data_IF_171274130497
#
_entry.id   IF_171274130497
#
_cell.length_a   1.000
_cell.length_b   1.000
_cell.length_c   1.000
_cell.angle_alpha   90.00
_cell.angle_beta   90.00
_cell.angle_gamma   90.00
#
_symmetry.space_group_name_H-M   'P 1'
#
loop_
_entity.id
_entity.type
_entity.pdbx_description
1 polymer ?
#
# COMPACT_ATOMS: atom_id res chain seq x y z
N UNK A 1 -4.26 -5.70 -17.95
CA UNK A 1 -4.03 -4.85 -17.72
C UNK A 1 -4.08 -3.70 -18.77
N UNK A 2 -4.42 -2.17 -18.66
CA UNK A 2 -4.08 -1.63 -20.40
C UNK A 2 -2.49 -0.62 -19.49
N UNK A 3 -2.19 -1.21 -20.68
CA UNK A 3 -0.56 -0.62 -20.21
C UNK A 3 -0.15 1.08 -19.93
N UNK A 4 -0.92 1.59 -20.61
CA UNK A 4 -0.95 2.65 -19.83
C UNK A 4 -0.98 3.40 -18.70
N UNK A 5 -1.84 2.17 -18.22
CA UNK A 5 -2.69 2.11 -16.15
C UNK A 5 -1.07 1.64 -15.85
N UNK A 6 -0.45 1.01 -16.54
CA UNK A 6 0.07 -0.28 -16.26
C UNK A 6 1.64 0.86 -15.85
N UNK A 7 2.28 1.60 -16.37
CA UNK A 7 2.76 2.59 -16.71
C UNK A 7 2.82 3.51 -15.73
N UNK A 8 1.89 4.37 -15.57
CA UNK A 8 1.61 5.44 -14.42
C UNK A 8 1.76 5.09 -13.25
N UNK A 9 0.92 3.93 -12.84
CA UNK A 9 1.07 2.64 -11.30
C UNK A 9 2.55 2.79 -11.38
N UNK A 10 3.18 2.16 -12.03
CA UNK A 10 4.80 1.93 -12.17
C UNK A 10 5.59 3.30 -11.78
N UNK A 11 5.49 4.21 -12.39
CA UNK A 11 5.98 5.69 -11.87
C UNK A 11 5.72 6.21 -10.50
N UNK A 12 4.35 6.11 -10.36
CA UNK A 12 4.01 6.73 -8.75
C UNK A 12 4.05 5.25 -7.53
N UNK A 13 4.35 4.27 -8.27
CA UNK A 13 5.15 3.45 -6.95
C UNK A 13 6.44 3.92 -6.36
N UNK A 14 7.19 3.93 -8.00
CA UNK A 14 8.74 4.62 -7.70
C UNK A 14 9.09 5.82 -7.07
N UNK A 15 7.89 7.01 -7.20
CA UNK A 15 8.14 8.37 -6.38
C UNK A 15 7.65 7.22 -4.72
N UNK A 16 6.64 6.93 -4.69
CA UNK A 16 6.19 6.51 -3.00
C UNK A 16 7.34 5.74 -2.99
N UNK A 17 8.18 4.68 -3.16
CA UNK A 17 9.47 4.00 -2.82
C UNK A 17 10.42 5.06 -2.45
N UNK A 18 11.04 5.67 -3.27
CA UNK A 18 11.55 7.05 -2.59
C UNK A 18 11.46 7.94 -1.84
N UNK A 19 10.37 8.17 -1.32
CA UNK A 19 9.71 9.14 -0.30
C UNK A 19 9.70 8.12 0.57
N UNK A 20 9.31 6.74 0.74
CA UNK A 20 9.24 6.13 2.15
C UNK A 20 10.84 5.62 2.66
N UNK A 21 12.16 5.59 1.22
CA UNK A 21 13.05 5.37 2.05
C UNK A 21 13.64 6.54 2.33
N UNK A 22 13.59 7.84 1.85
CA UNK A 22 13.92 8.97 2.22
C UNK A 22 13.64 9.07 4.16
N UNK A 23 11.81 9.19 4.08
CA UNK A 23 11.56 9.03 5.31
C UNK A 23 12.10 7.66 6.20
N UNK A 24 12.01 6.98 5.94
CA UNK A 24 12.72 5.59 6.68
C UNK A 24 14.26 6.28 7.16
N UNK A 25 15.21 6.96 6.15
CA UNK A 25 16.44 6.92 7.40
C UNK A 25 16.21 8.56 7.79
N UNK A 26 15.42 9.38 7.72
CA UNK A 26 15.00 10.40 8.56
C UNK A 26 14.42 9.67 10.11
N UNK A 27 13.69 8.79 11.00
CA UNK A 27 13.55 8.07 11.22
C UNK A 27 14.96 7.36 11.79
N UNK A 28 15.32 6.58 11.13
CA UNK A 28 16.79 5.93 12.10
C UNK A 28 17.51 6.66 12.44
N UNK A 29 18.06 8.10 11.92
CA UNK A 29 18.57 8.80 12.67
C UNK A 29 18.14 10.12 13.56
N UNK A 30 16.90 9.55 13.99
CA UNK A 30 15.55 9.84 15.27
C UNK A 30 15.44 11.49 14.68
N UNK A 31 15.61 11.80 13.51
CA UNK A 31 15.59 13.42 13.08
C UNK A 31 13.81 13.22 12.01
N UNK A 32 12.76 12.69 13.00
CA UNK A 32 11.90 13.02 12.23
C UNK A 32 11.20 14.36 12.70
N UNK A 33 10.83 15.21 11.29
CA UNK A 33 9.74 16.54 12.10
C UNK A 33 8.13 16.07 11.64
N UNK A 34 7.82 17.41 12.54
CA UNK A 34 6.01 17.26 11.76
C UNK A 34 5.66 16.96 10.38
N UNK A 35 6.18 17.88 9.68
CA UNK A 35 6.04 17.94 8.24
C UNK A 35 6.44 16.36 7.94
N UNK A 36 7.57 15.29 8.24
CA UNK A 36 7.89 14.45 7.42
C UNK A 36 6.97 13.17 7.86
N UNK A 37 6.75 13.68 9.37
CA UNK A 37 5.73 12.74 9.76
C UNK A 37 4.32 12.65 9.19
N UNK A 38 3.58 13.70 8.90
CA UNK A 38 2.57 14.09 8.04
C UNK A 38 3.00 12.94 6.57
N UNK A 39 4.09 13.48 5.61
CA UNK A 39 4.52 12.99 4.90
C UNK A 39 4.76 11.38 4.98
N UNK A 40 4.87 10.94 5.97
CA UNK A 40 5.05 9.51 6.05
C UNK A 40 3.17 9.14 6.13
N UNK A 41 2.55 9.50 6.93
CA UNK A 41 1.22 8.79 7.16
C UNK A 41 0.31 8.72 5.23
N UNK A 42 0.79 10.14 4.63
CA UNK A 42 0.28 10.59 3.46
C UNK A 42 0.78 9.25 2.68
N UNK A 43 2.03 9.22 2.23
CA UNK A 43 2.57 7.79 1.59
C UNK A 43 2.23 6.63 1.60
N UNK A 44 2.16 6.32 3.47
CA UNK A 44 1.28 4.73 3.75
C UNK A 44 -0.11 5.04 3.09
N UNK A 45 -0.98 5.85 3.19
CA UNK A 45 -2.41 5.90 3.16
C UNK A 45 -2.04 5.76 1.29
N UNK A 46 -1.39 6.68 0.89
CA UNK A 46 -1.53 6.50 -0.65
C UNK A 46 -1.06 4.94 -1.34
N UNK A 47 -0.03 4.50 -1.18
CA UNK A 47 0.28 2.97 -1.10
C UNK A 47 -0.32 1.85 -0.98
N UNK A 48 -1.23 2.26 -0.03
CA UNK A 48 -2.52 1.47 0.56
C UNK A 48 -3.69 1.31 -0.70
N UNK A 49 -4.01 2.46 -0.98
CA UNK A 49 -5.06 2.95 -2.00
C UNK A 49 -4.25 2.57 -3.39
N UNK A 50 -3.40 2.82 -3.79
CA UNK A 50 -2.58 1.70 -4.84
C UNK A 50 -2.38 0.50 -5.05
N UNK A 51 -2.34 -0.47 -4.01
CA UNK A 51 -2.31 -1.64 -3.85
C UNK A 51 -3.92 -2.31 -4.13
N UNK A 52 -5.19 -1.47 -3.60
CA UNK A 52 -6.40 -1.74 -3.67
C UNK A 52 -6.74 -1.54 -5.10
N UNK A 53 -6.37 -0.04 -5.86
CA UNK A 53 -6.71 0.32 -7.09
C UNK A 53 -6.26 -1.06 -7.96
N UNK A 54 -4.69 -1.71 -7.94
CA UNK A 54 -4.07 -2.57 -8.53
C UNK A 54 -4.98 -4.00 -8.50
N UNK A 55 -5.20 -4.20 -7.37
CA UNK A 55 -6.06 -5.15 -6.97
C UNK A 55 -7.26 -5.89 -7.56
N UNK A 56 -8.05 -4.51 -7.76
CA UNK A 56 -9.15 -4.21 -8.48
C UNK A 56 -9.17 -4.44 -9.80
N UNK A 57 -8.20 -4.05 -10.29
CA UNK A 57 -8.01 -4.19 -11.76
C UNK A 57 -7.29 -5.68 -12.24
N UNK A 58 -6.80 -5.86 -11.19
CA UNK A 58 -6.39 -8.08 -11.67
C UNK A 58 -7.71 -8.33 -11.29
N UNK A 59 -8.81 -8.11 -10.62
CA UNK A 59 -9.86 -9.05 -10.49
C UNK A 59 -10.51 -8.79 -11.85
N UNK A 60 -10.95 -7.70 -12.04
CA UNK A 60 -10.98 -6.88 -13.26
C UNK A 60 -10.84 -8.08 -14.96
N UNK A 61 -9.38 -8.08 -14.58
CA UNK A 61 -8.91 -8.87 -15.80
C UNK A 61 -9.17 -10.47 -15.71
N UNK A 62 -8.81 -10.79 -15.21
CA UNK A 62 -9.66 -12.50 -14.74
C UNK A 62 -10.79 -12.66 -14.46
N UNK A 63 -11.44 -11.23 -15.29
CA UNK A 63 -13.12 -11.80 -15.42
C UNK A 63 -14.18 -11.53 -14.03
N UNK A 64 -13.62 -11.11 -13.12
CA UNK A 64 -14.44 -11.56 -11.16
C UNK A 64 -15.16 -10.01 -11.40
N UNK A 65 -16.22 -10.14 -10.74
CA UNK A 65 -17.04 -8.93 -10.12
C UNK A 65 -16.67 -8.14 -9.13
N UNK A 66 -15.91 -7.34 -9.38
CA UNK A 66 -15.29 -6.28 -8.40
C UNK A 66 -16.53 -6.21 -7.31
N UNK A 67 -15.59 -6.63 -6.06
CA UNK A 67 -16.24 -6.22 -4.67
C UNK A 67 -16.25 -5.08 -4.08
N UNK A 68 -17.09 -4.74 -3.46
CA UNK A 68 -17.47 -3.17 -2.80
C UNK A 68 -16.64 -2.33 -2.06
N UNK A 69 -16.15 -3.38 -1.60
CA UNK A 69 -14.58 -2.81 -0.23
C UNK A 69 -13.49 -3.65 -0.30
N UNK A 70 -12.68 -2.54 0.15
CA UNK A 70 -10.94 -3.28 0.16
C UNK A 70 -10.75 -4.44 0.68
N UNK A 71 -11.36 -4.91 1.49
CA UNK A 71 -11.03 -5.93 2.31
C UNK A 71 -11.08 -7.33 1.65
N UNK A 72 -12.71 -7.31 0.94
CA UNK A 72 -13.54 -8.31 0.30
C UNK A 72 -12.83 -8.29 -1.14
N UNK A 73 -12.00 -7.41 -1.91
CA UNK A 73 -11.15 -6.92 -3.08
C UNK A 73 -9.51 -8.34 -2.57
N UNK A 74 -9.38 -8.31 -1.23
CA UNK A 74 -8.10 -9.26 -1.14
C UNK A 74 -8.62 -9.96 -1.00
N UNK A 75 -9.75 -10.38 -0.19
CA UNK A 75 -9.84 -11.96 0.38
C UNK A 75 -10.25 -12.46 -1.11
N UNK A 76 -10.74 -12.05 -2.31
CA UNK A 76 -11.22 -12.76 -3.30
C UNK A 76 -9.93 -12.85 -3.87
N UNK A 77 -8.79 -11.91 -4.48
CA UNK A 77 -7.53 -11.78 -4.82
C UNK A 77 -6.83 -13.56 -4.31
N UNK A 78 -6.72 -13.50 -2.50
CA UNK A 78 -5.90 -14.48 -2.54
C UNK A 78 -6.79 -16.16 -2.73
N UNK A 79 -8.16 -16.07 -2.41
CA UNK A 79 -9.06 -16.89 -2.84
C UNK A 79 -8.86 -17.97 -3.80
N UNK A 80 -8.45 -16.72 -5.33
CA UNK A 80 -7.89 -17.05 -6.46
C UNK A 80 -6.37 -17.54 -6.35
N UNK A 81 -5.88 -17.67 -5.33
CA UNK A 81 -4.55 -17.58 -5.49
C UNK A 81 -3.55 -17.12 -6.06
N UNK A 82 -3.83 -15.47 -6.50
CA UNK A 82 -3.61 -14.91 -7.12
C UNK A 82 -2.72 -13.44 -5.84
N UNK A 83 -2.75 -13.90 -4.57
CA UNK A 83 -1.92 -13.14 -3.72
C UNK A 83 -1.53 -14.12 -2.74
N UNK A 84 -0.09 -14.27 -3.22
CA UNK A 84 0.76 -15.36 -1.85
C UNK A 84 1.89 -14.38 -0.72
N UNK A 85 1.66 -12.86 -0.96
CA UNK A 85 2.29 -12.16 -0.28
C UNK A 85 2.21 -12.49 1.42
N UNK A 86 1.62 -13.22 1.82
CA UNK A 86 1.28 -13.31 3.28
C UNK A 86 1.02 -12.05 3.96
N UNK A 87 0.72 -11.04 3.38
CA UNK A 87 -0.10 -9.73 3.64
C UNK A 87 -1.15 -9.76 4.60
N UNK A 88 -1.05 -9.28 5.95
CA UNK A 88 -2.32 -9.45 6.85
C UNK A 88 -3.28 -7.99 6.27
N UNK A 89 -3.56 -8.08 5.03
CA UNK A 89 -4.31 -6.90 4.38
C UNK A 89 -5.65 -6.36 5.21
N UNK A 90 -6.67 -6.87 6.13
CA UNK A 90 -7.32 -6.01 7.06
C UNK A 90 -6.79 -5.33 8.04
N UNK A 91 -5.40 -5.69 8.59
CA UNK A 91 -4.62 -4.62 9.43
C UNK A 91 -4.20 -3.13 8.59
N UNK A 92 -3.64 -3.48 7.31
CA UNK A 92 -3.16 -2.56 6.33
C UNK A 92 -4.42 -1.54 6.12
N UNK A 93 -5.20 -2.06 5.52
CA UNK A 93 -6.34 -1.28 5.23
C UNK A 93 -7.28 -0.82 6.51
N UNK A 94 -7.24 -1.41 8.13
CA UNK A 94 -7.09 -1.17 9.31
C UNK A 94 -6.25 0.37 9.67
N UNK A 95 -5.25 0.14 9.15
CA UNK A 95 -4.01 1.30 9.82
C UNK A 95 -4.48 2.51 8.49
N UNK A 96 -5.01 2.67 7.10
CA UNK A 96 -5.43 3.37 6.26
C UNK A 96 -6.21 3.94 6.93
N UNK A 97 -7.60 3.19 7.10
CA UNK A 97 -8.73 3.68 7.40
C UNK A 97 -8.43 4.66 9.27
N UNK A 98 -7.71 3.95 9.74
CA UNK A 98 -7.15 5.28 10.50
C UNK A 98 -6.60 6.42 10.70
N UNK A 99 -5.56 6.45 9.88
CA UNK A 99 -4.55 7.41 9.18
C UNK A 99 -5.56 8.78 8.42
N UNK A 100 -6.96 8.35 8.33
CA UNK A 100 -7.94 9.23 7.21
C UNK A 100 -9.02 9.72 8.74
N UNK A 101 -10.07 8.80 9.24
CA UNK A 101 -10.84 8.80 9.57
C UNK A 101 -10.64 9.02 10.97
N UNK A 102 -9.60 8.52 11.95
CA UNK A 102 -9.43 8.13 13.55
C UNK A 102 -7.91 9.12 13.84
N UNK A 103 -7.44 10.01 13.01
CA UNK A 103 -6.39 10.52 12.69
C UNK A 103 -5.85 10.88 14.29
N UNK A 104 -7.33 11.61 15.44
CA UNK A 104 -6.60 12.24 16.47
C UNK A 104 -6.21 10.66 17.78
N UNK A 105 -6.44 9.48 16.88
CA UNK A 105 -6.26 8.34 18.21
C UNK A 105 -5.01 7.44 17.66
N UNK A 106 -4.08 7.85 16.71
CA UNK A 106 -3.53 7.27 15.98
C UNK A 106 -1.95 7.58 16.95
N UNK A 107 -1.67 5.96 17.53
CA UNK A 107 -0.21 6.25 18.37
C UNK A 107 0.79 6.33 16.94
N UNK A 108 1.39 7.69 17.40
CA UNK A 108 2.83 8.07 16.34
C UNK A 108 4.08 6.61 16.16
N UNK A 109 4.29 5.77 17.20
CA UNK A 109 4.78 4.92 17.49
C UNK A 109 4.41 3.53 16.05
N UNK A 110 2.57 3.49 16.04
CA UNK A 110 2.51 2.62 14.88
C UNK A 110 3.52 2.64 13.98
N UNK A 111 2.61 4.44 13.10
CA UNK A 111 3.81 4.52 11.72
C UNK A 111 4.72 4.48 11.88
N UNK A 112 5.70 5.23 12.97
CA UNK A 112 6.85 5.29 12.95
C UNK A 112 7.60 3.73 12.64
N UNK A 113 7.62 2.51 13.54
CA UNK A 113 7.60 1.48 13.75
C UNK A 113 7.35 0.32 12.23
N UNK A 114 6.82 1.26 11.19
CA UNK A 114 6.55 0.56 9.87
C UNK A 114 7.68 1.22 8.84
N UNK A 115 7.97 2.33 9.35
CA UNK A 115 9.24 3.53 8.48
C UNK A 115 10.50 2.01 8.86
N UNK A 116 10.46 2.12 10.45
CA UNK A 116 11.65 1.41 10.72
C UNK A 116 12.14 0.16 10.44
N UNK A 117 11.11 -0.71 10.29
CA UNK A 117 10.99 -1.66 9.92
C UNK A 117 11.15 -2.28 8.24
N UNK A 118 10.15 -1.31 7.64
CA UNK A 118 10.85 -1.28 6.42
C UNK A 118 9.15 -1.80 6.25
N UNK A 119 8.34 -2.52 6.94
CA UNK A 119 7.16 -3.23 6.49
C UNK A 119 6.39 -2.80 5.52
N UNK A 120 6.61 -1.46 4.98
CA UNK A 120 5.87 -1.06 3.34
C UNK A 120 6.45 -1.36 2.25
N UNK A 121 7.63 -2.39 2.60
CA UNK A 121 8.32 -3.07 1.10
C UNK A 121 7.64 -3.88 0.68
N UNK A 122 6.65 -4.89 1.91
CA UNK A 122 5.77 -5.96 1.23
C UNK A 122 4.88 -5.38 0.05
N UNK A 123 3.89 -4.07 0.52
CA UNK A 123 3.17 -3.26 -0.14
C UNK A 123 3.91 -3.13 -1.84
N UNK A 124 4.52 -2.78 -1.54
CA UNK A 124 5.32 -2.40 -2.87
C UNK A 124 5.67 -3.62 -3.80
N UNK A 125 6.49 -4.87 -3.26
CA UNK A 125 6.43 -6.18 -3.79
C UNK A 125 5.41 -6.32 -4.53
N UNK A 126 4.16 -6.32 -3.41
CA UNK A 126 2.43 -7.21 -4.36
C UNK A 126 2.39 -6.03 -4.92
N UNK A 127 2.35 -4.93 -4.90
CA UNK A 127 1.91 -3.94 -6.03
C UNK A 127 2.67 -4.11 -7.87
N UNK A 128 4.19 -4.41 -6.91
CA UNK A 128 4.97 -4.90 -8.70
C UNK A 128 4.43 -6.21 -9.07
N UNK A 129 4.15 -7.02 -8.23
CA UNK A 129 3.82 -7.89 -9.13
C UNK A 129 2.47 -8.42 -9.64
N UNK A 130 1.48 -7.62 -8.74
CA UNK A 130 0.13 -7.75 -9.55
C UNK A 130 0.27 -7.32 -11.04
N UNK A 131 1.08 -5.59 -10.96
CA UNK A 131 1.13 -5.05 -12.13
C UNK A 131 1.38 -5.38 -13.61
N UNK A 132 2.88 -7.08 -12.87
CA UNK A 132 3.75 -7.51 -14.19
C UNK A 132 3.16 -9.26 -14.72
N UNK A 133 2.06 -9.54 -13.45
CA UNK A 133 1.26 -10.89 -13.87
C UNK A 133 0.60 -10.63 -15.30
N UNK A 134 0.93 -11.31 -16.02
CA UNK A 134 -0.14 -12.04 -16.95
C UNK A 134 -0.98 -12.76 -16.72
N UNK A 135 -2.49 -12.14 -17.43
CA UNK A 135 -3.93 -12.38 -17.59
C UNK A 135 -4.11 -13.98 -18.03
#
# INVERSE_FOLDING_TARGET
MEQEYVLAMQEQLQELSEELAELSELVLFGNISRIAYRATERNLQLLTEACIGIAKQRLKSLGVVLPNDARQTFNKLSALGCDASGIEWNKVIGLRNALVHDYLNIEPEIVLSILRSKQYQSLLDFAQQQLTAES
#
